data_IF_112758077422
#
_entry.id   IF_112758077422
#
_cell.length_a   1.000
_cell.length_b   1.000
_cell.length_c   1.000
_cell.angle_alpha   90.00
_cell.angle_beta   90.00
_cell.angle_gamma   90.00
#
_symmetry.space_group_name_H-M   'P 1'
#
loop_
_entity.id
_entity.type
_entity.pdbx_description
1 polymer ?
#
# COMPACT_ATOMS: atom_id res chain seq x y z
N UNK A 1 -18.21 6.54 2.41
CA UNK A 1 -19.30 5.33 3.38
C UNK A 1 -18.92 6.30 4.21
N UNK A 2 -19.69 6.98 5.45
CA UNK A 2 -19.68 7.80 6.19
C UNK A 2 -19.66 6.61 7.30
N UNK A 3 -18.21 6.45 8.06
CA UNK A 3 -17.97 5.61 8.98
C UNK A 3 -18.24 6.48 10.88
N UNK A 4 -19.38 5.44 11.46
CA UNK A 4 -19.94 6.27 12.28
C UNK A 4 -18.66 6.20 13.70
N UNK A 5 -18.33 7.29 14.32
CA UNK A 5 -17.54 7.69 15.13
C UNK A 5 -18.70 7.66 16.45
N UNK A 6 -19.14 7.04 17.29
CA UNK A 6 -20.02 6.90 18.29
C UNK A 6 -19.73 5.70 18.99
N UNK A 7 -19.37 6.58 20.37
CA UNK A 7 -19.51 5.68 21.73
C UNK A 7 -19.19 4.43 22.03
N UNK A 8 -18.42 4.21 22.88
CA UNK A 8 -18.24 3.16 23.87
C UNK A 8 -20.07 2.46 24.59
N UNK A 9 -20.29 2.05 23.54
CA UNK A 9 -21.69 1.10 24.50
C UNK A 9 -22.34 0.63 23.28
N UNK A 10 -22.19 -0.08 21.88
CA UNK A 10 -21.77 -0.44 20.51
C UNK A 10 -23.40 -1.93 21.10
N UNK A 11 -24.96 -1.29 21.01
CA UNK A 11 -25.66 -1.43 20.18
C UNK A 11 -25.34 -0.83 18.42
N UNK A 12 -25.19 -1.70 17.49
CA UNK A 12 -24.91 -1.41 16.16
C UNK A 12 -26.50 -0.72 15.28
N UNK A 13 -26.62 0.45 15.88
CA UNK A 13 -27.83 0.77 15.16
C UNK A 13 -27.48 1.55 13.21
N UNK A 14 -28.68 -0.22 13.00
CA UNK A 14 -28.77 -0.43 11.28
C UNK A 14 -29.05 1.15 10.97
N UNK A 15 -29.41 1.52 10.02
CA UNK A 15 -30.26 2.54 9.94
C UNK A 15 -31.01 1.79 8.25
N UNK A 16 -32.36 2.72 8.31
CA UNK A 16 -33.06 1.88 7.06
C UNK A 16 -32.46 2.19 5.69
N UNK A 17 -32.51 1.54 4.88
CA UNK A 17 -31.70 1.63 3.67
C UNK A 17 -32.09 2.96 2.14
N UNK A 18 -33.57 2.97 2.88
CA UNK A 18 -34.01 3.92 2.21
C UNK A 18 -33.11 5.55 2.82
N UNK A 19 -33.02 5.54 4.37
CA UNK A 19 -32.46 6.97 4.71
C UNK A 19 -30.61 6.87 4.98
N UNK A 20 -30.08 5.67 4.45
CA UNK A 20 -29.04 5.96 3.66
C UNK A 20 -28.44 6.48 1.78
N UNK A 21 -29.39 5.42 1.57
CA UNK A 21 -29.73 6.67 -0.09
C UNK A 21 -29.86 8.32 0.09
N UNK A 22 -30.84 8.09 0.96
CA UNK A 22 -31.29 9.84 1.22
C UNK A 22 -29.75 10.89 1.54
N UNK A 23 -29.53 10.50 3.12
CA UNK A 23 -28.02 10.85 3.36
C UNK A 23 -26.76 10.70 2.02
N UNK A 24 -26.81 9.24 1.41
CA UNK A 24 -25.90 9.54 0.44
C UNK A 24 -25.87 10.49 -0.94
N UNK A 25 -27.03 10.49 -1.21
CA UNK A 25 -27.73 11.55 -2.54
C UNK A 25 -27.51 12.98 -1.56
N UNK A 26 -27.72 13.47 -0.39
CA UNK A 26 -27.52 14.72 0.35
C UNK A 26 -26.07 14.92 0.23
N UNK A 27 -25.21 14.58 0.91
CA UNK A 27 -23.53 14.19 0.68
C UNK A 27 -23.03 14.48 -0.70
N UNK A 28 -23.42 13.90 -1.74
CA UNK A 28 -23.44 14.00 -3.38
C UNK A 28 -23.23 15.42 -4.01
N UNK A 29 -24.71 15.81 -2.96
CA UNK A 29 -25.59 17.18 -3.29
C UNK A 29 -24.87 18.59 -3.07
N UNK A 30 -24.05 18.10 -1.55
CA UNK A 30 -23.61 19.20 -0.75
C UNK A 30 -21.93 19.22 -1.66
N UNK A 31 -21.57 18.06 -1.77
CA UNK A 31 -19.92 17.99 -2.36
C UNK A 31 -19.82 18.59 -3.57
N UNK A 32 -21.19 18.78 -4.40
CA UNK A 32 -21.19 19.04 -5.80
C UNK A 32 -21.45 20.82 -5.93
N UNK A 33 -21.87 21.29 -4.69
CA UNK A 33 -22.38 22.65 -4.44
C UNK A 33 -23.93 22.95 -5.03
N UNK A 34 -24.63 21.65 -5.52
CA UNK A 34 -25.57 21.70 -6.01
C UNK A 34 -26.98 21.06 -5.31
N UNK A 35 -27.56 21.28 -4.10
CA UNK A 35 -28.69 21.30 -2.92
C UNK A 35 -29.50 21.41 -4.01
N UNK A 36 -30.85 20.29 -3.72
CA UNK A 36 -31.73 20.29 -4.44
C UNK A 36 -32.72 20.77 -3.54
N UNK A 37 -33.72 21.58 -4.18
CA UNK A 37 -35.34 21.63 -3.07
C UNK A 37 -35.66 20.35 -2.51
N UNK A 38 -35.84 19.30 -2.63
CA UNK A 38 -36.01 18.11 -2.12
C UNK A 38 -35.56 18.23 -0.56
N UNK A 39 -34.03 17.97 -0.91
CA UNK A 39 -32.64 18.24 -0.13
C UNK A 39 -32.98 18.94 1.09
N UNK A 40 -33.59 20.46 0.31
CA UNK A 40 -33.38 21.67 1.24
C UNK A 40 -34.35 21.85 2.04
N UNK A 41 -35.91 20.82 1.58
CA UNK A 41 -36.67 20.90 2.42
C UNK A 41 -37.23 19.80 3.00
N UNK A 42 -36.37 18.74 3.12
CA UNK A 42 -35.83 17.16 4.24
C UNK A 42 -35.14 18.25 5.25
N UNK A 43 -33.71 18.53 4.99
CA UNK A 43 -33.09 19.42 5.70
C UNK A 43 -34.06 20.14 7.02
N UNK A 44 -34.61 21.16 6.43
CA UNK A 44 -35.34 21.97 7.30
C UNK A 44 -36.29 21.45 8.15
N UNK A 45 -37.69 20.22 7.47
CA UNK A 45 -38.06 19.46 8.35
C UNK A 45 -37.12 19.12 9.10
N UNK A 46 -36.13 18.37 9.29
CA UNK A 46 -35.30 18.02 10.02
C UNK A 46 -34.35 19.51 11.59
N UNK A 47 -35.05 20.23 10.98
CA UNK A 47 -34.53 21.40 11.64
C UNK A 47 -32.83 22.00 11.40
N UNK A 48 -32.41 21.24 10.66
CA UNK A 48 -31.30 21.55 10.01
C UNK A 48 -30.82 22.79 8.71
N UNK A 49 -29.40 23.35 8.74
CA UNK A 49 -29.55 23.75 7.36
C UNK A 49 -28.27 23.24 6.51
N UNK A 50 -28.08 23.67 5.13
CA UNK A 50 -27.63 22.89 4.37
C UNK A 50 -25.76 23.39 4.81
N UNK A 51 -25.78 24.50 5.52
CA UNK A 51 -24.49 24.89 6.00
C UNK A 51 -24.04 24.45 7.37
N UNK A 52 -24.93 23.71 8.15
CA UNK A 52 -24.86 22.92 9.25
C UNK A 52 -24.21 21.89 9.11
N UNK A 53 -25.20 20.95 7.93
CA UNK A 53 -24.80 19.62 7.67
C UNK A 53 -23.22 19.57 6.63
N UNK A 54 -22.72 20.65 6.25
CA UNK A 54 -21.56 20.77 5.61
C UNK A 54 -20.50 20.94 6.66
N UNK A 55 -20.56 21.84 7.88
CA UNK A 55 -20.15 21.57 8.88
C UNK A 55 -19.96 20.29 10.02
N UNK A 56 -20.57 19.59 9.11
CA UNK A 56 -20.73 18.20 10.24
C UNK A 56 -20.01 16.96 9.03
N UNK A 57 -19.74 17.53 7.81
CA UNK A 57 -19.46 16.40 7.11
C UNK A 57 -18.17 16.46 7.10
N UNK A 58 -17.40 15.37 7.02
CA UNK A 58 -15.71 14.95 6.82
C UNK A 58 -15.27 15.26 5.73
N UNK A 59 -14.00 16.08 5.49
CA UNK A 59 -13.36 16.94 4.65
C UNK A 59 -13.04 15.97 3.90
N UNK A 60 -13.67 16.10 2.85
CA UNK A 60 -13.21 15.61 1.33
C UNK A 60 -11.78 15.06 1.59
N UNK A 61 -11.29 13.69 1.87
CA UNK A 61 -9.84 12.95 1.98
C UNK A 61 -8.99 12.93 0.28
N UNK A 62 -8.32 14.16 0.48
CA UNK A 62 -7.45 14.70 -1.03
C UNK A 62 -5.80 14.37 -0.31
N UNK A 63 -5.30 13.25 -1.03
CA UNK A 63 -3.97 12.56 -0.29
C UNK A 63 -3.31 13.66 -0.73
N UNK A 64 -2.38 14.11 -0.13
CA UNK A 64 -1.08 14.98 -0.53
C UNK A 64 -0.24 14.17 -1.02
N UNK A 65 -0.22 14.26 -2.46
CA UNK A 65 0.75 13.78 -3.20
C UNK A 65 2.24 13.21 -3.05
N UNK A 66 3.04 12.87 -2.48
CA UNK A 66 4.64 13.20 -2.66
C UNK A 66 5.46 12.36 -3.31
N UNK A 67 6.06 12.92 -4.01
CA UNK A 67 6.62 12.14 -5.22
C UNK A 67 8.19 12.20 -4.77
N UNK A 68 8.50 10.75 -4.79
CA UNK A 68 10.22 10.48 -4.50
C UNK A 68 11.07 9.52 -5.65
N UNK A 69 11.89 9.77 -6.07
CA UNK A 69 12.69 8.94 -7.43
C UNK A 69 13.25 8.16 -6.44
N UNK A 70 13.35 7.19 -7.00
CA UNK A 70 14.07 5.60 -6.18
C UNK A 70 15.55 6.03 -6.72
N UNK A 71 16.54 5.87 -5.91
CA UNK A 71 18.12 5.24 -6.53
C UNK A 71 18.22 4.07 -6.17
N UNK A 72 18.68 3.46 -7.37
CA UNK A 72 19.08 1.81 -7.14
C UNK A 72 20.46 1.35 -7.31
N UNK A 73 20.56 0.33 -6.71
CA UNK A 73 21.85 -0.24 -7.41
C UNK A 73 21.48 -1.04 -8.65
N UNK A 74 23.23 -1.74 -9.33
CA UNK A 74 22.72 -2.28 -10.71
C UNK A 74 22.56 -3.64 -10.42
N UNK A 75 22.08 -3.79 -9.36
CA UNK A 75 20.60 -4.96 -9.77
C UNK A 75 19.57 -4.81 -9.26
N UNK A 76 18.84 -3.48 -8.98
CA UNK A 76 17.94 -2.80 -8.90
C UNK A 76 17.26 -2.58 -7.63
N UNK A 77 18.11 -2.67 -6.48
CA UNK A 77 17.96 -2.82 -5.03
C UNK A 77 17.73 -1.37 -4.75
N UNK A 78 17.01 -0.84 -4.06
CA UNK A 78 16.73 0.58 -3.66
C UNK A 78 17.68 1.36 -2.82
N UNK A 79 18.19 1.49 -3.15
CA UNK A 79 19.21 2.32 -2.17
C UNK A 79 18.69 3.99 -1.33
N UNK A 80 18.36 4.70 -2.27
CA UNK A 80 17.63 5.85 -1.31
C UNK A 80 16.18 6.19 -2.04
N UNK A 81 15.33 7.11 -1.42
CA UNK A 81 14.15 8.00 -2.16
C UNK A 81 15.05 9.38 -1.71
N UNK A 82 14.90 10.48 -3.21
CA UNK A 82 15.12 11.23 -3.33
C UNK A 82 13.72 12.07 -3.85
N UNK A 83 13.87 13.23 -2.85
CA UNK A 83 12.32 13.99 -2.94
C UNK A 83 12.60 14.91 -4.32
N UNK A 84 11.43 15.55 -4.95
CA UNK A 84 11.87 16.52 -6.10
C UNK A 84 12.91 17.68 -5.40
N UNK A 85 13.32 17.74 -4.47
CA UNK A 85 14.13 19.04 -4.39
C UNK A 85 15.91 18.64 -4.21
N UNK A 86 15.73 17.41 -4.65
CA UNK A 86 17.25 16.47 -4.46
C UNK A 86 17.18 16.08 -2.64
N UNK A 87 16.73 16.37 -2.30
CA UNK A 87 17.39 15.67 -0.82
C UNK A 87 16.83 14.57 -0.84
N UNK A 88 17.74 13.55 0.47
CA UNK A 88 17.15 11.96 0.59
C UNK A 88 16.72 12.06 1.64
N UNK A 89 15.47 11.50 1.31
CA UNK A 89 14.53 11.23 2.07
C UNK A 89 14.02 10.04 3.06
N UNK A 90 15.01 8.71 2.44
CA UNK A 90 15.14 7.76 2.70
C UNK A 90 16.31 6.85 2.25
N UNK A 91 17.49 6.46 3.18
CA UNK A 91 18.25 5.57 2.87
C UNK A 91 18.49 4.18 3.18
N UNK A 92 19.21 3.02 2.82
CA UNK A 92 19.62 2.33 3.42
C UNK A 92 20.54 1.63 2.92
N UNK A 93 21.46 0.45 3.01
CA UNK A 93 22.42 -0.10 3.21
C UNK A 93 22.12 -1.69 3.20
N UNK A 94 22.64 -2.43 2.15
CA UNK A 94 21.95 -3.87 2.18
C UNK A 94 23.45 -4.83 1.70
N UNK A 95 23.31 -5.97 1.57
CA UNK A 95 24.15 -6.91 1.85
C UNK A 95 24.02 -7.57 0.06
N UNK A 96 24.87 -8.81 -0.26
CA UNK A 96 24.37 -9.09 -1.51
C UNK A 96 23.09 -10.44 -1.62
N UNK A 97 22.85 -10.26 -0.56
CA UNK A 97 21.41 -11.42 -0.69
C UNK A 97 20.13 -10.47 -0.15
N UNK A 98 20.03 -9.05 0.06
CA UNK A 98 19.21 -8.04 0.20
C UNK A 98 18.55 -7.71 1.36
N UNK A 99 20.17 -8.31 2.69
CA UNK A 99 19.58 -8.37 4.14
C UNK A 99 19.90 -6.26 4.20
N UNK A 100 18.69 -6.19 5.14
CA UNK A 100 19.30 -4.75 5.43
C UNK A 100 19.99 -4.40 6.74
N UNK A 101 21.23 -3.83 6.09
CA UNK A 101 22.18 -3.86 7.50
C UNK A 101 22.42 -2.50 8.17
N UNK A 102 21.69 -1.14 7.26
CA UNK A 102 21.73 0.25 7.89
C UNK A 102 19.87 0.78 7.47
N UNK A 103 19.44 1.26 7.85
CA UNK A 103 18.07 2.16 7.26
C UNK A 103 18.59 3.97 7.97
N UNK A 104 18.25 4.98 7.25
CA UNK A 104 18.10 6.13 7.91
C UNK A 104 16.51 6.44 7.23
N UNK A 105 15.41 6.68 7.82
CA UNK A 105 14.17 7.19 7.68
C UNK A 105 13.58 7.84 8.55
N UNK A 106 14.43 9.21 8.11
CA UNK A 106 13.87 10.44 9.45
C UNK A 106 12.35 10.87 8.96
N UNK A 107 11.85 9.95 7.85
CA UNK A 107 10.20 11.17 7.51
C UNK A 107 9.38 9.69 7.63
N UNK A 108 9.47 8.75 8.37
CA UNK A 108 8.53 7.47 8.51
C UNK A 108 8.33 6.72 6.97
N UNK A 109 9.17 7.04 5.85
CA UNK A 109 8.32 6.56 4.90
C UNK A 109 7.95 5.20 4.94
N UNK A 110 7.60 4.63 4.03
CA UNK A 110 7.18 3.39 3.84
C UNK A 110 7.64 2.99 2.41
N UNK A 111 8.70 2.06 2.64
CA UNK A 111 9.67 1.72 1.56
C UNK A 111 9.96 0.08 1.86
N UNK A 112 8.90 -0.63 0.80
CA UNK A 112 8.73 -1.74 1.03
C UNK A 112 9.56 -2.82 0.11
N UNK A 113 9.60 -2.30 -1.34
CA UNK A 113 10.82 -2.78 -2.18
C UNK A 113 12.20 -3.24 -1.99
N UNK A 114 12.14 -4.22 -2.56
CA UNK A 114 13.47 -4.99 -2.23
C UNK A 114 14.12 -5.80 -3.68
N UNK A 115 14.75 -6.58 -3.54
CA UNK A 115 15.88 -7.16 -5.23
C UNK A 115 14.29 -6.94 -6.17
N UNK A 116 14.41 -7.60 -7.30
CA UNK A 116 13.45 -7.21 -8.79
C UNK A 116 12.42 -8.29 -8.73
N UNK A 117 11.50 -7.58 -8.26
CA UNK A 117 10.28 -8.76 -7.53
C UNK A 117 9.31 -8.48 -6.47
N UNK A 118 10.78 -8.16 -5.57
CA UNK A 118 10.48 -8.37 -4.22
C UNK A 118 9.45 -7.33 -3.63
N UNK A 119 9.02 -7.61 -2.32
CA UNK A 119 8.03 -6.23 -1.37
C UNK A 119 8.56 -7.29 -0.25
N UNK A 120 8.85 -6.22 0.86
CA UNK A 120 8.82 -6.80 2.27
C UNK A 120 8.01 -7.12 2.60
N UNK A 121 7.57 -7.93 3.86
CA UNK A 121 6.27 -8.33 4.73
C UNK A 121 7.11 -8.21 5.79
N UNK A 122 6.54 -7.45 6.75
CA UNK A 122 6.46 -7.04 8.25
C UNK A 122 6.31 -8.09 8.96
N UNK A 123 5.46 -8.61 8.67
CA UNK A 123 4.72 -9.77 9.67
C UNK A 123 5.48 -11.08 9.56
N UNK A 124 6.22 -11.78 8.06
CA UNK A 124 7.20 -12.63 8.02
C UNK A 124 8.64 -12.03 8.42
N UNK A 125 8.65 -10.71 7.89
CA UNK A 125 10.11 -10.41 7.87
C UNK A 125 10.89 -11.39 6.34
N UNK A 126 9.78 -11.77 5.56
CA UNK A 126 10.25 -12.66 4.51
C UNK A 126 9.96 -11.21 3.22
N UNK A 127 10.29 -11.77 2.36
CA UNK A 127 10.25 -11.13 0.82
C UNK A 127 9.53 -11.78 -0.03
N UNK A 128 8.30 -11.23 -0.02
CA UNK A 128 6.99 -11.91 -1.16
C UNK A 128 7.43 -11.21 -2.43
N UNK A 129 7.44 -12.16 -2.80
CA UNK A 129 7.74 -12.18 -4.96
C UNK A 129 6.81 -13.21 -5.77
N UNK A 130 5.82 -12.96 -5.54
CA UNK A 130 4.53 -13.50 -6.20
C UNK A 130 4.13 -14.65 -5.75
N UNK A 131 5.16 -15.77 -6.38
CA UNK A 131 4.66 -17.15 -6.20
C UNK A 131 5.18 -18.04 -5.39
N UNK A 132 6.56 -16.89 -4.39
CA UNK A 132 7.27 -17.67 -3.54
C UNK A 132 7.99 -16.34 -2.53
N UNK A 133 8.16 -16.96 -1.29
CA UNK A 133 8.69 -16.15 -0.35
C UNK A 133 10.12 -16.56 -0.30
N UNK A 134 10.97 -15.25 -0.30
CA UNK A 134 12.57 -15.25 0.02
C UNK A 134 12.62 -14.97 1.35
N UNK A 135 13.90 -15.52 1.71
CA UNK A 135 14.51 -15.50 2.89
C UNK A 135 15.82 -14.87 2.36
N UNK A 136 16.62 -13.79 3.01
CA UNK A 136 17.36 -13.03 2.88
C UNK A 136 18.31 -13.41 3.77
N UNK A 137 18.52 -14.37 4.69
CA UNK A 137 19.08 -13.92 5.87
C UNK A 137 19.69 -16.43 4.91
N UNK A 138 19.31 -16.78 4.07
CA UNK A 138 19.36 -17.78 3.68
C UNK A 138 19.90 -17.94 1.83
N UNK A 139 19.20 -16.89 1.46
CA UNK A 139 19.66 -16.34 0.44
C UNK A 139 18.53 -17.22 -0.70
N UNK A 140 17.48 -17.75 -0.06
CA UNK A 140 16.99 -19.03 -0.75
C UNK A 140 15.23 -18.61 -0.73
N UNK A 141 14.15 -19.40 -1.40
CA UNK A 141 12.89 -19.14 -1.23
C UNK A 141 12.66 -20.59 -0.40
N UNK A 142 11.79 -19.97 0.33
CA UNK A 142 11.22 -20.84 1.57
C UNK A 142 10.19 -21.72 0.93
N UNK A 143 9.96 -21.72 -0.03
CA UNK A 143 8.73 -22.92 -0.58
C UNK A 143 9.11 -23.17 -2.04
N UNK A 144 8.76 -24.28 -2.46
CA UNK A 144 9.10 -24.91 -3.54
C UNK A 144 8.99 -24.87 -4.80
N UNK A 145 9.87 -24.25 -5.94
CA UNK A 145 9.28 -23.38 -7.12
C UNK A 145 7.72 -24.33 -7.74
N UNK A 146 7.31 -23.87 -8.32
CA UNK A 146 5.52 -24.42 -8.69
C UNK A 146 5.86 -24.47 -10.04
N UNK A 147 6.90 -24.19 -10.86
CA UNK A 147 7.48 -25.13 -12.18
C UNK A 147 7.96 -26.31 -12.00
N UNK A 148 8.02 -27.01 -10.63
CA UNK A 148 9.03 -28.15 -10.21
C UNK A 148 10.57 -27.76 -11.19
N UNK A 149 10.78 -28.97 -11.58
CA UNK A 149 11.99 -29.45 -12.69
C UNK A 149 12.65 -28.75 -13.37
N UNK A 150 11.81 -27.96 -14.04
CA UNK A 150 11.94 -26.55 -15.10
C UNK A 150 13.06 -25.86 -14.77
N UNK A 151 12.55 -25.03 -12.88
CA UNK A 151 13.44 -24.46 -12.14
C UNK A 151 14.62 -24.98 -12.36
N UNK A 152 14.98 -26.25 -12.12
CA UNK A 152 16.28 -26.79 -11.71
C UNK A 152 15.96 -27.53 -10.66
N UNK A 153 17.02 -28.51 -10.31
CA UNK A 153 17.25 -29.65 -9.25
C UNK A 153 17.04 -29.17 -8.00
N UNK A 154 17.70 -28.12 -7.28
CA UNK A 154 16.98 -27.07 -6.58
C UNK A 154 15.99 -26.68 -6.53
N UNK A 155 14.81 -26.67 -6.05
CA UNK A 155 13.33 -25.81 -5.74
C UNK A 155 13.24 -24.88 -4.89
N UNK A 156 14.31 -24.87 -4.27
CA UNK A 156 14.58 -23.58 -3.45
C UNK A 156 15.72 -22.12 -3.89
N UNK A 157 15.90 -22.49 -5.07
CA UNK A 157 17.30 -21.84 -5.75
C UNK A 157 16.64 -19.83 -5.96
N UNK A 158 16.59 -19.33 -5.15
CA UNK A 158 16.53 -17.79 -5.85
C UNK A 158 18.71 -17.91 -6.69
N UNK A 159 18.59 -17.01 -7.75
CA UNK A 159 19.55 -17.35 -8.70
C UNK A 159 20.78 -17.05 -8.09
N UNK A 160 21.60 -18.59 -8.54
CA UNK A 160 22.86 -18.03 -7.84
C UNK A 160 24.15 -16.28 -8.01
N UNK A 161 23.73 -16.05 -8.76
CA UNK A 161 24.07 -14.60 -9.26
C UNK A 161 23.20 -13.67 -9.55
N UNK A 162 22.96 -12.83 -8.42
CA UNK A 162 21.97 -11.96 -8.02
C UNK A 162 22.16 -10.60 -9.20
N UNK A 163 23.24 -10.31 -9.40
CA UNK A 163 24.32 -9.30 -10.06
C UNK A 163 23.68 -9.77 -12.07
N UNK A 164 24.04 -11.02 -11.74
CA UNK A 164 23.51 -11.72 -13.73
C UNK A 164 22.54 -12.03 -13.59
N UNK A 165 21.30 -12.13 -12.83
CA UNK A 165 20.53 -13.12 -12.86
C UNK A 165 19.42 -12.65 -11.94
N UNK A 166 18.11 -12.43 -12.31
CA UNK A 166 16.88 -12.11 -11.54
C UNK A 166 15.63 -12.73 -11.79
N UNK A 167 14.87 -13.27 -10.84
CA UNK A 167 13.85 -13.78 -10.47
C UNK A 167 12.83 -12.79 -10.32
N UNK A 168 12.25 -11.92 -11.21
CA UNK A 168 11.44 -10.69 -11.04
C UNK A 168 10.09 -11.40 -10.95
N UNK A 169 9.62 -12.71 -11.15
CA UNK A 169 8.30 -13.46 -10.79
C UNK A 169 8.44 -14.73 -9.62
N UNK A 170 9.37 -14.74 -8.99
CA UNK A 170 9.69 -15.67 -8.78
C UNK A 170 9.83 -17.19 -9.13
N UNK A 171 10.00 -17.31 -10.46
CA UNK A 171 9.83 -18.11 -11.42
C UNK A 171 10.97 -18.70 -12.20
N UNK A 172 12.25 -18.85 -11.53
CA UNK A 172 13.23 -19.30 -12.48
C UNK A 172 13.23 -20.02 -13.57
N UNK A 173 13.56 -20.13 -14.63
CA UNK A 173 13.77 -21.23 -15.43
C UNK A 173 15.21 -21.88 -15.48
N UNK A 174 15.47 -22.77 -15.99
CA UNK A 174 16.76 -23.17 -15.56
C UNK A 174 16.98 -23.76 -17.21
N UNK A 175 18.24 -22.97 -18.03
CA UNK A 175 18.46 -23.27 -18.94
C UNK A 175 19.69 -24.01 -19.47
N UNK A 176 19.44 -24.86 -19.64
CA UNK A 176 20.74 -25.88 -19.76
C UNK A 176 21.34 -25.41 -21.34
#
# INVERSE_FOLDING_TARGET
>A
ALQQSGGEDGGSVVFPPVLVQMLDRLESEILADRVSEESRRWLASCGLTVEQMQNQMDPVYTPARKIHLYHCDHRGLPLALISTEGATAWCAEYDEWGNLLNEENPHQLQQLIRLPGQQYDEESGLYYNRHRYYDPLQGRYITQDPIGLKGGWNLYTYPLSPVNSMDPLGLYEFKS
#
